data_IF_025511474056
#
_entry.id   IF_025511474056
#
_cell.length_a   1.000
_cell.length_b   1.000
_cell.length_c   1.000
_cell.angle_alpha   90.00
_cell.angle_beta   90.00
_cell.angle_gamma   90.00
#
_symmetry.space_group_name_H-M   'P 1'
#
loop_
_entity.id
_entity.type
_entity.pdbx_description
1 polymer ?
#
# COMPACT_ATOMS: atom_id res chain seq x y z
N UNK A 1 -28.80 15.93 4.02
CA UNK A 1 -28.81 15.00 5.23
C UNK A 1 -27.14 14.45 5.24
N UNK A 2 -26.55 14.00 3.81
CA UNK A 2 -25.29 13.28 3.30
C UNK A 2 -24.00 14.68 4.12
N UNK A 3 -24.24 15.74 3.91
CA UNK A 3 -23.09 16.91 4.12
C UNK A 3 -23.31 16.78 6.07
N UNK A 4 -24.37 17.01 6.52
CA UNK A 4 -24.04 17.25 8.12
C UNK A 4 -23.74 16.00 8.67
N UNK A 5 -23.87 15.08 8.28
CA UNK A 5 -23.73 13.78 8.55
C UNK A 5 -21.88 13.47 8.00
N UNK A 6 -21.43 14.09 7.33
CA UNK A 6 -19.78 13.79 7.06
C UNK A 6 -18.91 15.00 8.04
N UNK A 7 -20.16 15.86 8.29
CA UNK A 7 -19.24 17.00 9.14
C UNK A 7 -19.69 16.57 11.27
N UNK A 8 -20.74 16.34 10.82
CA UNK A 8 -20.83 15.36 12.41
C UNK A 8 -19.41 14.01 12.61
N UNK A 9 -19.30 13.49 11.65
CA UNK A 9 -18.46 12.43 11.69
C UNK A 9 -16.62 12.75 11.69
N UNK A 10 -16.70 14.18 11.31
CA UNK A 10 -15.24 14.47 11.17
C UNK A 10 -14.85 15.38 12.36
N UNK A 11 -16.22 15.96 12.73
CA UNK A 11 -15.94 16.89 14.27
C UNK A 11 -15.56 15.64 15.34
N UNK A 12 -16.33 14.46 15.43
CA UNK A 12 -15.94 13.05 16.03
C UNK A 12 -14.78 13.20 15.92
N UNK A 13 -14.32 12.78 14.93
CA UNK A 13 -12.51 12.30 14.74
C UNK A 13 -11.84 13.16 15.09
N UNK A 14 -12.05 14.89 15.16
CA UNK A 14 -11.25 15.85 15.83
C UNK A 14 -11.52 15.80 17.13
N UNK A 15 -12.52 15.25 17.70
CA UNK A 15 -12.36 15.24 19.63
C UNK A 15 -11.53 14.70 19.80
N UNK A 16 -11.07 13.36 19.55
CA UNK A 16 -9.99 12.64 19.84
C UNK A 16 -8.77 13.37 20.20
N UNK A 17 -8.35 14.63 19.60
CA UNK A 17 -7.30 15.34 20.27
C UNK A 17 -7.33 15.80 21.58
N UNK A 18 -8.75 15.82 21.85
CA UNK A 18 -9.52 16.52 23.57
C UNK A 18 -8.77 15.78 24.37
N UNK A 19 -9.86 14.44 24.20
CA UNK A 19 -9.84 13.12 25.11
C UNK A 19 -10.39 12.35 24.58
N UNK A 20 -10.45 10.75 24.59
CA UNK A 20 -10.98 9.71 24.44
C UNK A 20 -12.62 10.41 24.57
N UNK A 21 -13.42 10.29 23.99
CA UNK A 21 -14.78 10.59 23.73
C UNK A 21 -15.25 9.62 23.67
N UNK A 22 -16.77 9.28 24.21
CA UNK A 22 -18.01 7.95 23.34
C UNK A 22 -18.15 8.31 22.00
N UNK A 23 -17.90 9.35 21.61
CA UNK A 23 -18.32 9.92 20.29
C UNK A 23 -17.91 8.86 19.52
N UNK A 24 -16.47 9.69 19.21
CA UNK A 24 -15.24 8.98 18.50
C UNK A 24 -14.87 7.45 18.64
N UNK A 25 -15.46 6.68 19.78
CA UNK A 25 -15.46 5.24 19.90
C UNK A 25 -16.53 4.97 18.61
N UNK A 26 -17.86 4.92 18.69
CA UNK A 26 -18.54 5.30 17.87
C UNK A 26 -18.32 5.11 16.44
N UNK A 27 -17.73 6.05 16.03
CA UNK A 27 -17.21 6.79 15.09
C UNK A 27 -16.18 5.87 14.64
N UNK A 28 -15.35 5.32 15.07
CA UNK A 28 -14.09 4.29 15.11
C UNK A 28 -15.13 2.74 14.62
N UNK A 29 -16.34 2.02 15.79
CA UNK A 29 -16.46 1.16 15.31
C UNK A 29 -17.50 1.39 13.99
N UNK A 30 -18.29 2.27 13.58
CA UNK A 30 -18.88 2.53 12.59
C UNK A 30 -17.74 2.55 11.20
N UNK A 31 -17.11 3.16 10.95
CA UNK A 31 -15.68 3.17 10.20
C UNK A 31 -15.10 2.11 9.64
N UNK A 32 -14.64 1.06 11.04
CA UNK A 32 -14.44 -0.16 10.72
C UNK A 32 -15.57 -1.08 10.34
N UNK A 33 -16.87 -0.92 11.06
CA UNK A 33 -17.75 -1.73 9.68
C UNK A 33 -17.90 -1.56 8.62
N UNK A 34 -18.16 -0.31 8.40
CA UNK A 34 -18.44 0.27 7.13
C UNK A 34 -16.91 -0.30 5.93
N UNK A 35 -16.01 -0.34 6.64
CA UNK A 35 -14.69 -0.72 6.20
C UNK A 35 -14.59 -2.04 5.70
N UNK A 36 -15.52 -2.49 6.95
CA UNK A 36 -15.33 -4.32 6.54
C UNK A 36 -16.56 -4.71 5.79
N UNK A 37 -17.45 -4.23 6.10
CA UNK A 37 -18.89 -4.35 4.98
C UNK A 37 -18.13 -4.50 3.15
N UNK A 38 -17.55 -3.41 3.10
CA UNK A 38 -16.84 -2.71 1.67
C UNK A 38 -15.86 -3.96 0.82
N UNK A 39 -15.34 -4.79 2.01
CA UNK A 39 -14.40 -5.97 1.23
C UNK A 39 -14.94 -6.86 1.48
N UNK A 40 -16.31 -7.24 2.19
CA UNK A 40 -17.51 -7.83 2.11
C UNK A 40 -17.50 -7.96 0.69
N UNK A 41 -18.38 -6.88 0.44
CA UNK A 41 -18.87 -6.76 -1.52
C UNK A 41 -17.54 -7.13 -2.51
N UNK A 42 -16.92 -6.25 -2.40
CA UNK A 42 -15.16 -6.32 -2.88
C UNK A 42 -14.90 -7.70 -3.08
N UNK A 43 -14.89 -8.32 -2.21
CA UNK A 43 -14.56 -9.99 -2.24
C UNK A 43 -15.92 -10.39 -2.80
N UNK A 44 -17.05 -10.62 -2.75
CA UNK A 44 -18.23 -11.14 -3.41
C UNK A 44 -17.91 -10.93 -4.84
N UNK A 45 -18.35 -9.65 -5.58
CA UNK A 45 -17.86 -9.48 -6.89
C UNK A 45 -16.85 -9.32 -7.21
N UNK A 46 -15.79 -9.43 -6.86
CA UNK A 46 -14.71 -9.39 -7.81
C UNK A 46 -13.53 -10.81 -7.48
N UNK A 47 -14.04 -12.03 -6.69
CA UNK A 47 -13.19 -12.62 -6.14
C UNK A 47 -14.54 -13.84 -6.32
N UNK A 48 -15.21 -13.85 -5.42
CA UNK A 48 -16.31 -15.37 -5.24
C UNK A 48 -17.04 -15.43 -6.40
N UNK A 49 -17.76 -14.36 -7.05
CA UNK A 49 -18.48 -14.30 -8.29
C UNK A 49 -17.91 -15.42 -9.35
N UNK A 50 -16.77 -14.38 -9.86
CA UNK A 50 -15.81 -14.66 -11.16
C UNK A 50 -15.23 -16.10 -10.69
N UNK A 51 -14.56 -15.90 -9.95
CA UNK A 51 -13.78 -17.54 -9.52
C UNK A 51 -14.27 -18.60 -8.89
N UNK A 52 -15.53 -18.49 -8.36
CA UNK A 52 -16.26 -19.70 -7.76
C UNK A 52 -17.74 -20.12 -8.49
N UNK A 53 -18.38 -18.83 -8.61
CA UNK A 53 -19.96 -18.86 -8.91
C UNK A 53 -20.27 -19.08 -10.07
N UNK A 54 -19.21 -18.27 -10.66
CA UNK A 54 -19.51 -18.72 -12.58
C UNK A 54 -19.22 -19.93 -12.83
N UNK A 55 -17.80 -20.44 -12.51
CA UNK A 55 -16.77 -21.49 -13.19
C UNK A 55 -17.96 -22.77 -12.50
N UNK A 56 -17.77 -22.54 -11.57
CA UNK A 56 -18.71 -24.08 -10.70
C UNK A 56 -19.93 -24.21 -11.12
N UNK A 57 -20.85 -23.18 -10.08
CA UNK A 57 -22.14 -22.96 -9.84
C UNK A 57 -23.25 -22.85 -11.33
N UNK A 58 -22.88 -21.71 -12.18
CA UNK A 58 -23.64 -21.40 -13.01
C UNK A 58 -23.63 -22.74 -14.43
N UNK A 59 -22.47 -23.60 -14.31
CA UNK A 59 -22.97 -24.47 -15.71
C UNK A 59 -23.19 -25.96 -14.72
N UNK A 60 -23.19 -25.77 -13.48
CA UNK A 60 -24.24 -27.11 -12.58
C UNK A 60 -25.39 -26.90 -12.79
N UNK A 61 -25.65 -25.72 -12.85
CA UNK A 61 -27.57 -25.47 -13.23
C UNK A 61 -27.94 -24.76 -14.37
N UNK A 62 -27.28 -24.24 -15.94
CA UNK A 62 -27.84 -24.44 -16.67
C UNK A 62 -26.66 -24.71 -17.62
N UNK A 63 -26.90 -25.74 -18.99
CA UNK A 63 -26.46 -26.01 -19.98
C UNK A 63 -26.04 -24.64 -21.06
N UNK A 64 -24.95 -24.42 -20.31
CA UNK A 64 -23.94 -23.33 -21.13
C UNK A 64 -22.86 -23.95 -21.64
N UNK A 65 -22.74 -24.66 -22.89
CA UNK A 65 -21.83 -25.21 -23.28
C UNK A 65 -20.21 -25.04 -23.51
N UNK A 66 -19.90 -24.39 -22.21
CA UNK A 66 -18.32 -24.38 -20.92
C UNK A 66 -18.14 -25.84 -20.50
N UNK A 67 -17.00 -26.28 -20.81
CA UNK A 67 -17.03 -27.58 -20.01
C UNK A 67 -16.64 -27.09 -18.58
N UNK A 68 -16.96 -28.17 -17.34
CA UNK A 68 -16.63 -27.96 -16.21
C UNK A 68 -15.32 -27.56 -16.10
N UNK A 69 -14.87 -26.71 -15.28
CA UNK A 69 -13.25 -26.28 -15.16
C UNK A 69 -13.45 -26.80 -13.85
N UNK A 70 -12.78 -28.26 -13.59
CA UNK A 70 -13.06 -29.33 -12.60
C UNK A 70 -11.67 -28.79 -11.72
N UNK A 71 -10.62 -27.36 -12.22
CA UNK A 71 -9.49 -27.10 -11.23
C UNK A 71 -10.05 -25.87 -10.30
N UNK A 72 -11.13 -25.64 -10.30
CA UNK A 72 -11.91 -24.74 -9.63
C UNK A 72 -12.17 -25.31 -8.62
N UNK A 73 -12.63 -26.85 -8.11
CA UNK A 73 -13.29 -27.18 -7.20
C UNK A 73 -11.61 -26.99 -5.92
N UNK A 74 -11.06 -27.40 -6.34
CA UNK A 74 -9.73 -27.31 -5.12
C UNK A 74 -9.61 -26.13 -4.65
N UNK A 75 -9.57 -25.19 -5.14
CA UNK A 75 -10.22 -23.16 -4.93
C UNK A 75 -10.75 -23.52 -3.88
N UNK A 76 -12.47 -23.72 -4.12
CA UNK A 76 -13.63 -23.63 -3.54
C UNK A 76 -13.70 -24.59 -2.37
N UNK A 77 -13.10 -25.55 -2.21
CA UNK A 77 -12.84 -26.73 -1.11
C UNK A 77 -11.80 -25.71 -0.13
N UNK A 78 -10.61 -24.81 -0.69
CA UNK A 78 -9.84 -24.44 0.51
C UNK A 78 -10.50 -23.39 1.02
N UNK A 79 -11.12 -22.46 0.52
CA UNK A 79 -11.93 -21.65 0.05
C UNK A 79 -13.37 -21.25 1.83
N UNK A 80 -13.97 -22.84 1.58
CA UNK A 80 -15.47 -23.47 2.56
C UNK A 80 -13.73 -24.14 3.53
N UNK A 81 -13.32 -24.42 3.83
CA UNK A 81 -11.91 -24.27 5.08
C UNK A 81 -11.56 -23.17 5.47
N UNK A 82 -11.78 -22.02 4.85
CA UNK A 82 -11.61 -20.48 5.64
C UNK A 82 -12.74 -20.33 6.35
N UNK A 83 -13.91 -20.64 5.61
CA UNK A 83 -15.28 -20.26 6.26
C UNK A 83 -15.59 -21.29 8.18
N UNK A 84 -14.46 -22.37 7.91
CA UNK A 84 -14.56 -23.44 9.01
C UNK A 84 -13.33 -22.52 10.10
N UNK A 85 -13.33 -21.92 10.14
CA UNK A 85 -12.16 -20.50 10.62
C UNK A 85 -13.60 -20.60 12.14
N UNK A 86 -14.73 -20.24 11.91
CA UNK A 86 -15.34 -19.79 12.94
C UNK A 86 -16.16 -20.84 13.83
N UNK A 87 -15.48 -22.00 13.75
CA UNK A 87 -15.81 -23.19 14.48
C UNK A 87 -14.80 -23.68 15.19
N UNK A 88 -14.31 -23.35 16.65
CA UNK A 88 -13.24 -23.87 17.24
C UNK A 88 -12.49 -24.94 17.33
N UNK A 89 -13.80 -26.04 16.63
CA UNK A 89 -13.20 -27.45 16.36
C UNK A 89 -12.22 -27.94 14.90
N UNK A 90 -13.56 -27.44 13.85
CA UNK A 90 -12.47 -27.44 12.24
C UNK A 90 -11.63 -26.48 11.96
N UNK A 91 -11.13 -25.16 12.95
CA UNK A 91 -9.76 -24.33 12.78
C UNK A 91 -8.92 -25.18 12.52
N UNK A 92 -8.14 -26.51 12.54
CA UNK A 92 -7.08 -26.83 12.26
C UNK A 92 -7.49 -26.63 10.20
N UNK A 93 -8.29 -27.06 9.86
CA UNK A 93 -8.16 -27.49 8.41
C UNK A 93 -8.80 -26.15 7.71
N UNK A 94 -8.36 -25.12 8.21
CA UNK A 94 -8.02 -23.79 7.51
C UNK A 94 -6.98 -23.27 7.77
N UNK A 95 -5.56 -24.06 8.69
CA UNK A 95 -4.31 -23.87 8.24
C UNK A 95 -4.33 -24.03 7.27
N UNK A 96 -4.35 -25.51 6.41
CA UNK A 96 -3.89 -25.83 5.13
C UNK A 96 -4.19 -24.42 4.06
N UNK A 97 -5.39 -23.90 4.19
CA UNK A 97 -5.71 -23.31 3.14
C UNK A 97 -5.11 -21.80 3.21
N UNK A 98 -4.72 -21.35 4.23
CA UNK A 98 -3.83 -20.54 4.96
C UNK A 98 -2.82 -20.40 4.41
N UNK A 99 -1.86 -21.81 4.97
CA UNK A 99 -0.59 -22.11 3.97
C UNK A 99 -0.76 -21.68 2.19
N UNK A 100 -1.79 -22.24 1.70
CA UNK A 100 -1.60 -22.18 0.62
C UNK A 100 -1.88 -20.93 0.21
N UNK A 101 -2.92 -19.81 0.53
CA UNK A 101 -3.03 -18.70 0.23
C UNK A 101 -1.81 -17.63 0.51
N UNK A 102 -0.85 -18.37 1.70
CA UNK A 102 0.38 -17.66 2.19
C UNK A 102 1.30 -17.97 1.10
N UNK A 103 1.39 -19.11 0.32
CA UNK A 103 2.72 -19.56 -0.47
C UNK A 103 2.47 -19.01 -1.65
N UNK A 104 1.11 -19.15 -2.53
CA UNK A 104 0.82 -18.43 -3.90
C UNK A 104 1.35 -17.27 -3.38
N UNK A 105 0.67 -16.41 -2.32
CA UNK A 105 0.41 -14.87 -2.28
C UNK A 105 2.07 -14.20 -2.28
N UNK A 106 2.75 -14.84 -1.77
CA UNK A 106 4.57 -14.91 -0.97
C UNK A 106 5.30 -15.15 -2.48
N UNK A 107 4.51 -16.11 -3.44
CA UNK A 107 5.04 -16.74 -4.75
C UNK A 107 5.19 -16.02 -5.74
N UNK A 108 3.68 -14.43 -6.43
CA UNK A 108 4.10 -13.82 -6.89
C UNK A 108 4.24 -12.68 -6.52
N UNK A 109 4.08 -12.24 -4.90
CA UNK A 109 4.30 -10.92 -4.33
C UNK A 109 5.81 -11.02 -4.25
N UNK A 110 6.70 -11.72 -4.37
CA UNK A 110 8.40 -11.64 -3.83
C UNK A 110 8.74 -11.06 -5.15
N UNK A 111 8.52 -11.93 -6.37
CA UNK A 111 8.85 -11.53 -7.48
C UNK A 111 9.01 -10.32 -7.79
N UNK A 112 7.11 -9.76 -8.15
CA UNK A 112 6.58 -8.74 -7.65
C UNK A 112 7.50 -7.16 -7.33
N UNK A 113 7.70 -7.53 -5.93
CA UNK A 113 8.41 -6.81 -4.93
C UNK A 113 10.01 -6.40 -5.47
N UNK A 114 10.49 -7.55 -5.74
CA UNK A 114 12.29 -7.38 -6.29
C UNK A 114 12.05 -6.49 -7.82
N UNK A 115 11.45 -6.69 -8.58
CA UNK A 115 10.70 -6.19 -10.02
C UNK A 115 10.79 -5.01 -9.63
N UNK A 116 9.73 -4.59 -9.02
CA UNK A 116 8.57 -3.19 -8.95
C UNK A 116 9.97 -2.52 -8.12
N UNK A 117 10.70 -2.82 -6.53
CA UNK A 117 11.41 -2.14 -6.45
C UNK A 117 12.99 -2.19 -6.15
N UNK A 118 13.31 -3.43 -6.61
CA UNK A 118 14.86 -3.33 -6.07
C UNK A 118 15.06 -3.22 -7.94
N UNK A 119 15.09 -3.78 -9.05
CA UNK A 119 15.01 -3.26 -9.96
C UNK A 119 14.86 -1.94 -10.96
N UNK A 120 13.28 -1.53 -10.29
CA UNK A 120 13.33 -0.40 -10.89
C UNK A 120 14.21 0.68 -10.47
N UNK A 121 14.54 1.02 -8.85
CA UNK A 121 15.44 1.27 -8.02
C UNK A 121 16.60 1.54 -8.35
N UNK A 122 17.55 0.46 -9.55
CA UNK A 122 18.88 0.50 -9.63
C UNK A 122 18.83 0.71 -11.10
N UNK A 123 17.82 0.75 -12.12
CA UNK A 123 17.45 1.33 -13.26
C UNK A 123 18.03 2.83 -13.72
N UNK A 124 18.05 3.73 -13.10
CA UNK A 124 18.85 4.96 -13.56
C UNK A 124 20.01 5.15 -13.26
N UNK A 125 20.87 4.20 -12.18
CA UNK A 125 22.16 3.34 -12.03
C UNK A 125 22.58 2.93 -13.31
N UNK A 126 22.03 2.15 -13.84
CA UNK A 126 22.53 1.35 -15.28
C UNK A 126 22.52 2.15 -16.39
N UNK A 127 21.74 3.73 -16.64
CA UNK A 127 21.39 4.56 -17.39
C UNK A 127 22.83 5.02 -18.45
N UNK A 128 23.06 4.86 -19.90
CA UNK A 128 23.90 5.22 -20.47
C UNK A 128 24.09 6.77 -20.16
N UNK A 129 25.08 7.21 -19.86
CA UNK A 129 25.84 8.67 -19.10
C UNK A 129 25.43 9.81 -20.22
N UNK A 130 25.65 9.47 -21.60
CA UNK A 130 24.99 10.13 -22.50
C UNK A 130 24.29 9.76 -23.05
N UNK A 131 23.09 10.54 -22.31
CA UNK A 131 21.65 10.76 -23.47
C UNK A 131 21.85 12.41 -24.14
N UNK A 132 21.76 12.21 -25.48
CA UNK A 132 21.63 13.24 -26.31
C UNK A 132 21.36 14.55 -26.11
N UNK A 133 20.88 14.47 -24.30
CA UNK A 133 20.05 16.03 -24.12
C UNK A 133 21.09 16.44 -22.81
N UNK A 134 21.79 17.64 -22.82
CA UNK A 134 22.90 18.07 -21.90
C UNK A 134 22.27 17.85 -19.80
N UNK A 135 21.22 18.69 -20.34
CA UNK A 135 20.00 18.27 -18.99
C UNK A 135 20.15 16.80 -18.32
N UNK A 136 19.95 15.89 -19.32
CA UNK A 136 19.82 13.95 -19.31
C UNK A 136 20.87 14.00 -18.89
N UNK A 137 21.81 14.39 -19.56
CA UNK A 137 23.15 13.74 -18.67
C UNK A 137 23.70 14.45 -17.35
N UNK A 138 23.03 15.47 -17.56
CA UNK A 138 23.82 16.21 -15.84
C UNK A 138 22.89 15.21 -14.75
N UNK A 139 21.41 14.95 -15.12
CA UNK A 139 21.04 13.94 -14.17
C UNK A 139 21.73 12.67 -13.69
N UNK A 140 22.16 11.94 -14.94
CA UNK A 140 22.42 10.57 -14.31
C UNK A 140 23.92 10.76 -14.42
N UNK A 141 24.87 11.92 -14.46
CA UNK A 141 25.75 11.62 -13.76
C UNK A 141 25.54 12.10 -12.32
N UNK A 142 24.67 13.24 -11.78
CA UNK A 142 24.45 13.61 -10.35
C UNK A 142 23.85 12.16 -9.52
N UNK A 143 23.27 11.58 -10.18
CA UNK A 143 23.04 10.05 -9.78
C UNK A 143 23.86 9.37 -9.60
N UNK A 144 24.72 9.27 -10.12
CA UNK A 144 26.08 7.83 -10.54
C UNK A 144 26.91 8.64 -9.39
N UNK A 145 27.28 9.87 -9.37
CA UNK A 145 27.94 10.78 -8.42
C UNK A 145 27.31 10.14 -6.51
N UNK A 146 25.86 11.16 -6.44
CA UNK A 146 25.51 10.31 -5.44
C UNK A 146 25.27 9.21 -5.20
N UNK A 147 25.60 8.07 -5.71
CA UNK A 147 25.33 6.99 -5.48
C UNK A 147 26.69 6.24 -5.10
N UNK A 148 27.78 6.45 -5.54
CA UNK A 148 29.37 6.18 -5.37
C UNK A 148 29.69 7.23 -4.18
N UNK A 149 29.05 8.23 -3.82
CA UNK A 149 29.55 8.85 -2.48
C UNK A 149 28.83 8.12 -1.50
N UNK A 150 27.56 7.75 -1.30
CA UNK A 150 26.89 7.48 -0.57
C UNK A 150 27.59 6.20 -0.19
N UNK A 151 27.96 5.22 -0.79
CA UNK A 151 28.43 3.57 -0.77
C UNK A 151 29.40 3.92 -0.10
N UNK A 152 30.46 5.10 -0.56
CA UNK A 152 31.63 5.90 0.40
C UNK A 152 31.57 5.67 1.84
N UNK A 153 30.65 6.69 1.90
CA UNK A 153 29.97 6.95 2.56
C UNK A 153 29.78 5.53 3.64
N UNK A 154 28.86 4.57 3.65
CA UNK A 154 28.45 3.79 4.19
C UNK A 154 30.01 2.55 4.57
N UNK A 155 30.58 2.73 3.60
CA UNK A 155 31.87 1.86 3.15
C UNK A 155 32.52 2.00 4.81
N UNK A 156 32.31 1.65 5.72
CA UNK A 156 33.06 1.40 7.10
C UNK A 156 34.42 1.05 7.24
N UNK A 157 34.76 0.36 6.30
CA UNK A 157 35.83 -0.85 6.33
C UNK A 157 37.21 -0.26 5.89
N UNK A 158 36.84 0.88 5.56
CA UNK A 158 38.35 2.04 4.86
C UNK A 158 38.38 3.45 6.03
N UNK A 159 39.73 3.62 6.68
CA UNK A 159 39.70 5.04 7.18
C UNK A 159 39.76 5.72 6.40
N UNK A 160 38.12 6.47 6.81
CA UNK A 160 37.78 8.07 6.89
C UNK A 160 39.08 9.25 6.77
N UNK A 161 40.16 8.98 5.81
CA UNK A 161 41.56 10.30 5.99
C UNK A 161 41.67 10.66 4.80
N UNK A 162 41.84 12.08 4.49
CA UNK A 162 41.91 12.19 3.02
C UNK A 162 40.92 12.70 2.03
N UNK A 163 41.18 12.41 1.29
CA UNK A 163 40.35 12.67 0.05
C UNK A 163 38.85 11.80 0.66
N UNK A 164 38.95 10.91 0.77
CA UNK A 164 38.07 9.87 0.54
C UNK A 164 36.84 10.23 2.07
N UNK A 165 37.62 10.97 3.00
CA UNK A 165 36.70 11.91 3.65
C UNK A 165 36.03 12.75 3.08
N UNK A 166 36.43 13.85 2.35
CA UNK A 166 35.89 14.33 1.36
C UNK A 166 34.26 14.28 0.65
N UNK A 167 34.54 13.04 -0.24
CA UNK A 167 33.33 12.29 -1.02
C UNK A 167 32.84 12.14 -0.03
N UNK A 168 32.72 11.31 1.02
CA UNK A 168 32.13 10.98 2.64
C UNK A 168 31.20 11.70 2.67
N UNK A 169 31.46 12.89 3.03
CA UNK A 169 30.82 14.37 3.58
C UNK A 169 29.59 14.46 2.15
N UNK A 170 29.86 14.79 1.10
CA UNK A 170 29.11 14.87 -0.04
C UNK A 170 28.46 13.89 0.14
N UNK A 171 28.34 12.29 0.23
CA UNK A 171 27.65 11.22 0.53
C UNK A 171 26.41 11.72 2.11
N UNK A 172 26.91 12.16 2.86
CA UNK A 172 26.28 12.59 3.67
C UNK A 172 24.67 13.70 3.95
N UNK A 173 25.41 14.69 2.92
CA UNK A 173 24.61 15.64 2.45
C UNK A 173 23.41 15.13 1.59
N UNK A 174 23.85 14.13 0.68
CA UNK A 174 22.96 13.41 0.13
C UNK A 174 21.77 12.58 0.59
N UNK A 175 22.70 12.20 1.45
CA UNK A 175 21.58 11.37 2.44
C UNK A 175 20.47 11.96 3.50
N UNK A 176 21.09 13.33 3.74
CA UNK A 176 20.26 14.23 4.14
C UNK A 176 18.99 14.85 3.63
N UNK A 177 19.14 15.25 2.11
CA UNK A 177 18.47 15.67 1.62
C UNK A 177 17.27 14.39 0.86
N UNK A 178 17.80 13.23 0.90
CA UNK A 178 16.47 12.33 0.75
C UNK A 178 16.31 11.89 1.84
N UNK A 179 16.24 11.61 3.08
CA UNK A 179 16.15 11.72 3.94
C UNK A 179 15.27 12.51 4.66
N UNK A 180 15.10 14.30 4.59
CA UNK A 180 14.84 15.36 4.19
C UNK A 180 13.47 15.53 3.80
N UNK A 181 13.64 15.02 2.06
CA UNK A 181 12.00 14.42 1.28
C UNK A 181 11.29 13.51 1.65
N UNK A 182 11.97 12.48 2.30
CA UNK A 182 11.02 11.68 2.65
C UNK A 182 10.02 11.97 3.92
N UNK A 183 10.79 12.53 4.82
CA UNK A 183 9.99 12.85 6.01
C UNK A 183 9.33 14.59 5.37
N UNK A 184 9.53 15.01 4.57
CA UNK A 184 8.81 16.05 4.06
C UNK A 184 7.36 15.58 3.18
N UNK A 185 7.64 14.71 2.39
CA UNK A 185 6.37 13.88 1.76
C UNK A 185 5.19 13.44 2.98
N UNK A 186 6.05 13.01 3.93
CA UNK A 186 5.19 12.44 4.78
C UNK A 186 4.01 13.60 5.69
N UNK A 187 4.76 14.41 5.86
CA UNK A 187 4.56 15.84 6.65
C UNK A 187 3.50 16.61 6.24
N UNK A 188 4.10 16.30 4.79
CA UNK A 188 3.19 17.24 3.32
C UNK A 188 1.64 16.68 3.30
N UNK A 189 1.45 15.54 3.09
CA UNK A 189 0.14 14.40 3.34
C UNK A 189 -0.87 14.49 4.30
N UNK A 190 0.15 14.83 5.63
CA UNK A 190 -0.89 14.96 6.88
C UNK A 190 -1.13 16.41 6.79
N UNK A 191 -0.52 17.26 6.62
CA UNK A 191 -1.51 18.65 6.65
C UNK A 191 -2.14 18.71 5.56
N UNK A 192 -1.75 18.41 4.49
CA UNK A 192 -2.86 17.90 3.01
C UNK A 192 -4.24 18.00 3.81
N UNK A 193 -4.14 16.36 4.37
CA UNK A 193 -5.56 16.00 4.67
C UNK A 193 -5.87 16.74 5.85
N UNK A 194 -5.16 17.48 6.61
CA UNK A 194 -6.15 18.42 7.42
C UNK A 194 -6.40 19.56 6.82
N UNK A 195 -5.76 19.79 6.31
CA UNK A 195 -6.28 21.26 4.89
C UNK A 195 -7.79 20.96 4.46
N UNK A 196 -7.58 20.17 3.66
CA UNK A 196 -8.67 18.91 3.17
C UNK A 196 -9.75 19.02 4.00
N UNK A 197 -10.14 18.90 5.12
CA UNK A 197 -10.61 18.42 6.16
C UNK A 197 -11.19 20.03 6.50
N UNK A 198 -10.47 20.89 6.93
CA UNK A 198 -10.82 22.26 7.24
C UNK A 198 -11.41 22.83 6.01
N UNK A 199 -11.02 22.83 4.89
CA UNK A 199 -11.87 23.51 3.61
C UNK A 199 -12.85 22.56 3.61
N UNK A 200 -13.62 21.57 3.75
CA UNK A 200 -14.69 20.65 3.99
C UNK A 200 -15.49 21.57 4.92
N UNK A 201 -15.12 21.89 6.17
CA UNK A 201 -15.97 22.40 7.11
C UNK A 201 -16.27 23.70 7.06
N UNK A 202 -15.66 24.75 6.21
CA UNK A 202 -15.32 26.04 6.24
C UNK A 202 -15.99 26.45 5.05
N UNK A 203 -16.07 25.70 3.52
CA UNK A 203 -16.25 26.14 2.33
C UNK A 203 -17.76 25.21 2.49
N UNK A 204 -17.46 23.72 2.56
CA UNK A 204 -19.03 23.15 2.01
C UNK A 204 -20.11 23.29 2.96
N UNK A 205 -19.65 22.93 4.71
CA UNK A 205 -20.26 23.13 5.52
C UNK A 205 -20.54 25.45 6.16
N UNK A 206 -20.17 25.98 6.48
CA UNK A 206 -20.04 26.80 7.09
C UNK A 206 -20.09 28.13 5.56
N UNK A 207 -19.61 27.61 4.26
CA UNK A 207 -19.72 28.94 2.88
C UNK A 207 -19.24 30.45 3.33
N UNK A 208 -18.40 30.61 4.56
CA UNK A 208 -17.75 31.52 4.26
C UNK A 208 -16.39 31.96 3.73
N UNK A 209 -15.94 30.61 3.28
CA UNK A 209 -15.40 31.05 2.62
C UNK A 209 -15.46 29.88 1.06
N UNK A 210 -15.32 30.86 -0.37
CA UNK A 210 -15.62 30.62 -1.64
C UNK A 210 -15.02 29.45 -2.07
#
# INVERSE_FOLDING_TARGET
MGLITAVALTLAIYSFLYKDNPAFKIVENLFVGVAMGYWIIITWFNILKPDVFEPLIVPLFKDTGKSPQYIVIIPTILGIFMLLRFSTKLSWLSRWSFAFVVGLGSGITIPNFVHAFILKQMEPTFAPLYTGDILGSINTFLILLGVVSVLIYFFFSVEHKGVVGGVSVIGVWFLMVAFGASFGFTVMARMSLLIGRVQFLLRDWLGIIQ
#
